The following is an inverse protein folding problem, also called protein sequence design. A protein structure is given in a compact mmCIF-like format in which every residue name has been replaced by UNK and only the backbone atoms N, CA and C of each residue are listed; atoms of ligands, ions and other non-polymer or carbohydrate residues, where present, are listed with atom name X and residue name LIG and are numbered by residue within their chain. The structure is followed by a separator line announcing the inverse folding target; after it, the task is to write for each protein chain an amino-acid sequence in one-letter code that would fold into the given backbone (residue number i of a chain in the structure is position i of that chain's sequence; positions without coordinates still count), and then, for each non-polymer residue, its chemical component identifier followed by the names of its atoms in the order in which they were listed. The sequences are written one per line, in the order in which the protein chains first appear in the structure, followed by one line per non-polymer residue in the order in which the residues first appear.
data_IF_832561451075
#
_entry.id   IF_832561451075
#
_cell.length_a   1.000
_cell.length_b   1.000
_cell.length_c   1.000
_cell.angle_alpha   90.00
_cell.angle_beta   90.00
_cell.angle_gamma   90.00
#
_symmetry.space_group_name_H-M   'P 1'
#
loop_
_entity.id
_entity.type
_entity.pdbx_description
1 polymer ?
#
# COMPACT_ATOMS: atom_id res chain seq x y z
N UNK A 1 -24.78 -6.13 37.00
CA UNK A 1 -23.75 -5.92 36.88
C UNK A 1 -23.09 -6.80 36.02
N UNK A 2 -23.20 -7.70 34.72
CA UNK A 2 -22.73 -8.33 34.27
C UNK A 2 -22.85 -8.33 32.30
N UNK A 3 -23.87 -6.81 32.41
CA UNK A 3 -24.21 -6.87 30.69
C UNK A 3 -23.76 -5.55 30.32
N UNK A 4 -22.47 -4.75 30.78
CA UNK A 4 -22.05 -3.12 30.70
C UNK A 4 -20.93 -3.23 30.37
N UNK A 5 -19.95 -4.22 30.31
CA UNK A 5 -18.32 -4.59 30.39
C UNK A 5 -18.07 -5.25 28.42
N UNK A 6 -19.34 -5.45 27.96
CA UNK A 6 -18.90 -5.73 26.51
C UNK A 6 -19.04 -4.39 25.70
N UNK A 7 -19.39 -3.28 26.41
CA UNK A 7 -19.58 -2.16 25.09
C UNK A 7 -18.30 -1.09 25.28
N UNK A 8 -17.16 -1.40 25.93
CA UNK A 8 -15.95 -0.91 26.13
C UNK A 8 -14.94 -1.64 25.83
N UNK A 9 -14.88 -2.72 24.70
CA UNK A 9 -13.64 -3.02 24.08
C UNK A 9 -13.54 -2.90 22.40
N UNK A 10 -14.15 -1.93 22.09
CA UNK A 10 -14.74 -1.89 20.72
C UNK A 10 -14.38 -0.27 20.23
N UNK A 11 -13.26 0.62 21.30
CA UNK A 11 -12.47 2.10 21.06
C UNK A 11 -11.33 1.47 20.92
N UNK A 12 -10.92 2.40 20.00
CA UNK A 12 -9.42 2.39 20.13
C UNK A 12 -7.82 1.52 20.19
N UNK A 13 -7.53 0.96 18.76
CA UNK A 13 -6.14 0.79 18.66
C UNK A 13 -6.18 0.47 17.27
N UNK A 14 -6.21 2.21 16.59
CA UNK A 14 -5.64 2.58 15.26
C UNK A 14 -4.52 3.29 15.45
N UNK A 15 -3.20 1.87 15.48
CA UNK A 15 -1.77 3.10 15.29
C UNK A 15 -1.80 3.13 13.51
N UNK A 16 -1.88 4.16 13.63
CA UNK A 16 -1.94 4.82 12.06
C UNK A 16 -0.73 5.66 11.69
N UNK A 17 0.48 5.52 11.03
CA UNK A 17 1.26 6.48 10.78
C UNK A 17 0.94 6.31 9.18
N UNK A 18 1.25 8.25 9.26
CA UNK A 18 1.54 8.95 8.18
C UNK A 18 0.57 9.03 6.39
N UNK A 19 -0.54 8.04 6.27
CA UNK A 19 -1.29 8.09 5.08
C UNK A 19 -2.40 9.26 5.23
N UNK A 20 -3.08 9.11 4.33
CA UNK A 20 -3.88 10.49 3.93
C UNK A 20 -5.61 10.18 4.54
N UNK A 21 -5.53 10.46 5.66
CA UNK A 21 -7.04 9.91 6.48
C UNK A 21 -8.41 10.98 5.80
N UNK A 22 -8.54 10.53 4.85
CA UNK A 22 -9.65 11.11 4.08
C UNK A 22 -10.44 11.75 4.69
N UNK A 23 -11.07 11.12 5.73
CA UNK A 23 -11.91 11.13 7.08
C UNK A 23 -12.07 12.13 7.78
N UNK A 24 -11.01 13.10 8.13
CA UNK A 24 -10.52 13.72 9.55
C UNK A 24 -11.13 14.92 9.15
N UNK A 25 -11.46 15.66 10.69
CA UNK A 25 -12.29 17.21 10.23
C UNK A 25 -10.91 17.88 9.69
N UNK A 26 -9.86 18.28 9.67
CA UNK A 26 -9.08 18.88 8.64
C UNK A 26 -9.25 19.04 7.44
N UNK A 27 -9.83 17.60 6.64
CA UNK A 27 -10.04 17.14 5.50
C UNK A 27 -11.42 17.43 4.91
N UNK A 28 -12.51 17.75 5.56
CA UNK A 28 -14.01 17.62 5.14
C UNK A 28 -14.65 18.23 3.68
N UNK A 29 -13.61 19.49 3.84
CA UNK A 29 -13.51 20.18 2.32
C UNK A 29 -12.83 20.27 1.26
N UNK A 30 -12.28 19.00 0.97
CA UNK A 30 -11.07 18.13 0.07
C UNK A 30 -11.70 17.49 -0.50
N UNK A 31 -11.77 17.43 -1.59
CA UNK A 31 -12.26 15.97 -2.60
C UNK A 31 -10.86 15.60 -2.99
N UNK A 32 -10.24 14.51 -2.13
CA UNK A 32 -9.46 13.70 -1.67
C UNK A 32 -9.49 12.50 -2.54
N UNK A 33 -10.80 12.08 -3.07
CA UNK A 33 -11.22 10.97 -3.76
C UNK A 33 -10.96 11.41 -5.71
N UNK A 34 -10.72 12.46 -5.78
CA UNK A 34 -10.65 12.97 -7.21
C UNK A 34 -9.27 12.78 -7.55
N UNK A 35 -9.49 11.58 -8.84
CA UNK A 35 -8.54 11.30 -9.45
C UNK A 35 -7.44 11.96 -10.24
N UNK A 36 -8.28 13.63 -10.25
CA UNK A 36 -7.46 14.26 -11.47
C UNK A 36 -7.55 15.94 -10.90
N UNK A 37 -8.76 15.53 -9.58
CA UNK A 37 -8.55 17.20 -8.76
C UNK A 37 -7.02 17.20 -7.82
N UNK A 38 -6.23 18.51 -8.20
CA UNK A 38 -5.00 18.93 -7.43
C UNK A 38 -5.53 19.83 -5.75
N UNK A 39 -4.82 19.16 -4.90
CA UNK A 39 -4.81 20.03 -3.80
C UNK A 39 -3.87 20.58 -3.53
N UNK A 40 -4.07 21.72 -3.14
CA UNK A 40 -2.35 22.64 -2.82
C UNK A 40 -2.10 21.59 -1.38
N UNK A 41 -1.04 21.40 -1.24
CA UNK A 41 -0.23 20.81 0.00
C UNK A 41 -0.24 21.80 1.08
N UNK A 42 -0.49 23.32 1.36
CA UNK A 42 -0.52 24.03 2.02
C UNK A 42 -1.71 24.97 2.26
N UNK A 43 -3.00 24.00 1.88
CA UNK A 43 -4.02 24.58 2.06
C UNK A 43 -4.68 23.44 2.89
N UNK A 44 -4.04 21.82 3.13
CA UNK A 44 -4.18 20.99 3.83
C UNK A 44 -3.41 20.95 5.14
N UNK A 45 -2.31 21.96 5.16
CA UNK A 45 -1.91 22.10 6.08
C UNK A 45 -2.11 23.11 6.97
N UNK A 46 -2.65 24.09 6.36
CA UNK A 46 -2.98 25.11 7.18
C UNK A 46 -4.59 25.28 7.82
N UNK A 47 -5.51 23.74 7.17
CA UNK A 47 -6.53 23.28 7.58
C UNK A 47 -6.28 22.74 9.31
N UNK A 48 -5.50 21.55 8.61
CA UNK A 48 -4.65 21.16 9.54
C UNK A 48 -4.47 21.57 10.79
N UNK A 49 -3.51 22.40 11.43
CA UNK A 49 -3.15 23.78 12.00
C UNK A 49 -4.02 24.11 12.63
N UNK A 50 -5.08 24.69 11.83
CA UNK A 50 -6.38 25.62 12.41
C UNK A 50 -7.11 24.41 12.91
N UNK A 51 -7.31 23.14 12.93
CA UNK A 51 -8.20 22.05 13.71
C UNK A 51 -7.32 21.80 14.90
N UNK A 52 -5.71 22.00 14.62
CA UNK A 52 -4.97 21.68 15.80
C UNK A 52 -4.65 22.40 17.08
N UNK A 53 -5.34 23.80 16.68
CA UNK A 53 -5.30 24.78 17.58
C UNK A 53 -6.45 25.11 18.53
N UNK A 54 -7.69 24.45 17.59
CA UNK A 54 -9.01 24.43 18.56
C UNK A 54 -9.05 23.44 19.33
N UNK A 55 -8.18 22.14 19.28
CA UNK A 55 -8.08 20.84 20.60
C UNK A 55 -6.96 21.09 21.54
N UNK A 56 -6.81 20.12 22.12
CA UNK A 56 -5.63 19.52 22.88
C UNK A 56 -4.63 18.83 21.90
N UNK A 57 -3.36 19.25 21.41
CA UNK A 57 -2.91 18.38 20.25
C UNK A 57 -1.85 17.45 21.02
N UNK A 58 -2.04 17.53 22.34
CA UNK A 58 -1.07 16.39 23.13
C UNK A 58 -2.21 15.25 23.81
N UNK A 59 -3.42 15.42 23.77
CA UNK A 59 -4.47 14.58 24.20
C UNK A 59 -4.05 12.95 23.62
N UNK A 60 -4.02 12.10 24.55
CA UNK A 60 -3.89 10.97 23.70
C UNK A 60 -4.90 10.52 22.76
N UNK A 61 -4.43 10.28 21.44
CA UNK A 61 -5.00 10.19 20.09
C UNK A 61 -5.93 10.90 19.43
N UNK A 62 -5.24 12.75 19.77
CA UNK A 62 -5.72 13.66 19.11
C UNK A 62 -5.47 13.31 17.29
N UNK A 63 -4.47 13.24 17.09
CA UNK A 63 -4.46 12.58 15.74
C UNK A 63 -3.35 13.47 15.40
N UNK A 64 -2.42 14.43 16.34
CA UNK A 64 -1.60 15.14 16.15
C UNK A 64 -0.18 14.95 15.16
N UNK A 65 0.07 13.49 15.77
CA UNK A 65 1.16 13.20 15.46
C UNK A 65 0.97 12.77 14.34
N UNK A 66 0.09 12.16 13.99
CA UNK A 66 0.15 11.50 12.38
C UNK A 66 -0.36 12.49 11.64
N UNK A 67 -1.04 13.82 11.77
CA UNK A 67 -0.94 14.93 10.54
C UNK A 67 0.26 15.23 10.46
N UNK A 68 1.39 15.59 11.88
CA UNK A 68 2.50 16.21 11.32
C UNK A 68 3.78 15.19 10.74
N UNK A 69 3.47 13.54 10.83
CA UNK A 69 3.96 12.69 9.73
C UNK A 69 3.02 12.73 8.07
N UNK A 70 2.25 12.86 7.84
CA UNK A 70 1.94 13.08 7.01
C UNK A 70 2.08 14.23 5.93
N UNK A 71 2.76 15.53 6.86
CA UNK A 71 3.10 16.25 6.51
C UNK A 71 4.69 16.61 6.27
N UNK A 72 5.40 15.64 6.78
CA UNK A 72 6.60 15.59 6.96
C UNK A 72 6.83 14.88 5.74
N UNK A 73 6.28 13.75 5.54
CA UNK A 73 6.42 12.93 4.27
C UNK A 73 6.15 13.55 2.58
N UNK A 74 4.83 14.34 3.01
CA UNK A 74 4.21 14.65 1.43
C UNK A 74 4.96 15.98 1.17
N UNK A 75 5.46 16.79 2.47
CA UNK A 75 6.26 17.83 1.45
C UNK A 75 7.60 17.83 0.71
N UNK A 76 8.00 16.41 0.45
CA UNK A 76 9.11 16.24 -0.40
C UNK A 76 8.54 15.72 -1.61
N UNK A 77 7.41 15.63 -1.81
CA UNK A 77 6.65 15.36 -3.08
C UNK A 77 6.09 15.98 -3.82
N UNK A 78 5.82 17.36 -3.23
CA UNK A 78 4.63 18.92 -3.63
C UNK A 78 5.81 19.10 -4.82
N UNK A 79 5.32 19.49 -5.72
CA UNK A 79 5.26 19.97 -7.06
C UNK A 79 5.96 21.11 -7.12
N UNK A 80 6.44 21.56 -8.05
CA UNK A 80 6.88 23.15 -7.85
C UNK A 80 5.94 24.13 -7.99
N UNK A 81 4.66 23.59 -8.33
CA UNK A 81 3.36 24.27 -8.30
C UNK A 81 2.72 24.53 -7.07
N UNK A 82 3.40 23.99 -6.04
CA UNK A 82 2.93 24.09 -4.44
C UNK A 82 1.45 22.47 -4.42
N UNK A 83 1.41 22.37 -5.61
CA UNK A 83 0.12 20.66 -5.57
C UNK A 83 0.92 19.47 -5.21
N UNK A 84 -0.13 18.99 -4.02
CA UNK A 84 -0.01 17.24 -4.25
C UNK A 84 0.15 16.48 -5.25
N UNK A 85 0.59 15.67 -5.79
CA UNK A 85 0.58 14.88 -7.12
C UNK A 85 -0.47 13.89 -7.00
N UNK A 86 -1.23 13.63 -7.84
CA UNK A 86 -2.30 13.02 -8.67
C UNK A 86 -1.37 11.47 -8.76
N UNK A 87 -2.71 10.86 -8.35
CA UNK A 87 -2.12 8.34 -8.81
C UNK A 87 -1.71 9.08 -9.73
N UNK A 88 -2.46 9.43 -10.79
CA UNK A 88 -1.71 9.76 -12.40
C UNK A 88 -0.60 10.44 -13.03
N UNK A 89 0.00 11.60 -12.26
CA UNK A 89 1.35 12.19 -11.97
C UNK A 89 2.31 11.64 -11.84
N UNK A 90 1.91 10.46 -10.36
CA UNK A 90 2.87 9.62 -9.80
C UNK A 90 3.73 8.41 -10.57
N UNK A 91 2.01 8.08 -11.56
CA UNK A 91 2.35 7.08 -12.41
C UNK A 91 2.74 7.24 -13.72
N UNK A 92 2.83 8.50 -13.87
CA UNK A 92 3.28 9.62 -15.59
C UNK A 92 5.01 9.43 -15.09
N UNK A 93 5.66 9.36 -13.35
CA UNK A 93 6.66 9.39 -13.16
C UNK A 93 7.24 8.47 -13.28
N UNK A 94 6.44 7.70 -12.93
CA UNK A 94 6.80 6.19 -13.22
C UNK A 94 7.62 5.87 -14.58
N UNK A 95 6.86 5.98 -15.20
CA UNK A 95 6.61 5.50 -16.74
C UNK A 95 7.76 6.18 -17.67
N UNK A 96 7.97 7.23 -16.96
CA UNK A 96 9.84 8.11 -17.59
C UNK A 96 10.34 7.53 -16.84
N UNK A 97 10.75 6.95 -15.92
CA UNK A 97 11.76 6.29 -15.15
C UNK A 97 12.00 4.38 -16.08
N UNK A 98 10.58 4.44 -15.78
CA UNK A 98 10.62 2.94 -16.68
C UNK A 98 11.53 2.89 -18.21
N UNK A 99 10.85 4.12 -19.06
CA UNK A 99 11.41 4.00 -20.52
C UNK A 99 12.81 4.73 -20.56
N UNK A 100 13.48 5.06 -19.75
CA UNK A 100 14.28 5.79 -19.34
C UNK A 100 15.07 4.21 -18.70
N UNK A 101 14.69 2.88 -18.26
CA UNK A 101 15.50 2.05 -17.48
C UNK A 101 16.31 1.54 -18.55
N UNK A 102 15.40 1.27 -19.59
CA UNK A 102 16.21 0.83 -20.58
C UNK A 102 17.27 0.83 -21.99
N UNK A 103 17.42 2.83 -21.64
CA UNK A 103 19.19 3.18 -21.86
C UNK A 103 19.98 3.51 -20.84
N UNK A 104 19.65 3.18 -19.68
CA UNK A 104 20.93 2.89 -19.02
C UNK A 104 21.72 1.57 -19.40
N UNK A 105 22.80 1.41 -19.87
CA UNK A 105 23.94 0.31 -19.50
C UNK A 105 23.94 -0.24 -18.13
N UNK A 106 22.96 -1.14 -17.41
CA UNK A 106 23.21 -1.56 -16.31
C UNK A 106 24.55 -1.76 -16.10
N UNK A 107 25.15 -1.00 -15.20
CA UNK A 107 26.83 -1.92 -14.31
C UNK A 107 25.95 -3.28 -13.84
N UNK A 108 26.38 -4.45 -14.07
CA UNK A 108 26.17 -5.72 -13.42
C UNK A 108 25.66 -5.18 -12.53
N UNK A 109 24.15 -5.67 -11.94
CA UNK A 109 24.10 -5.28 -10.51
C UNK A 109 25.04 -6.39 -9.59
N UNK A 110 25.95 -5.92 -9.02
CA UNK A 110 26.96 -7.11 -7.91
C UNK A 110 26.50 -6.94 -6.87
N UNK A 111 25.48 -6.57 -6.29
CA UNK A 111 24.47 -6.34 -5.00
C UNK A 111 24.22 -7.62 -4.47
N UNK A 112 24.36 -8.04 -3.23
CA UNK A 112 23.82 -9.93 -2.58
C UNK A 112 23.09 -9.46 -1.61
N UNK A 113 21.74 -8.83 -2.26
CA UNK A 113 21.07 -8.56 -0.75
C UNK A 113 20.42 -9.63 -0.27
N UNK A 114 20.59 -9.81 0.84
CA UNK A 114 20.28 -10.88 1.85
C UNK A 114 18.87 -10.52 2.91
N UNK A 115 18.01 -10.80 3.45
CA UNK A 115 16.88 -10.69 4.78
C UNK A 115 17.90 -11.14 5.82
N UNK A 116 17.59 -9.55 6.71
CA UNK A 116 18.39 -10.15 8.26
C UNK A 116 17.45 -10.72 8.80
N UNK A 117 16.35 -10.86 8.39
CA UNK A 117 15.31 -11.40 9.28
C UNK A 117 14.30 -10.31 10.26
N UNK A 118 13.34 -10.57 11.13
CA UNK A 118 13.10 -11.99 11.78
C UNK A 118 12.69 -12.88 10.64
N UNK A 119 13.47 -13.81 10.86
CA UNK A 119 12.86 -15.27 10.47
C UNK A 119 12.36 -16.32 11.33
N UNK A 120 12.57 -16.35 13.02
CA UNK A 120 11.74 -16.87 13.63
C UNK A 120 10.46 -15.81 14.18
N UNK A 121 9.46 -16.21 14.53
CA UNK A 121 8.35 -15.41 14.96
C UNK A 121 7.57 -16.46 16.29
N UNK A 122 8.31 -17.34 17.08
CA UNK A 122 7.77 -18.35 17.82
C UNK A 122 7.83 -17.59 19.45
N UNK A 123 6.68 -17.41 19.91
CA UNK A 123 6.88 -16.91 21.64
C UNK A 123 7.08 -15.36 21.83
N UNK A 124 6.89 -14.11 20.75
CA UNK A 124 7.17 -13.09 21.56
C UNK A 124 5.77 -12.38 23.03
N UNK A 125 6.22 -12.33 23.89
CA UNK A 125 5.24 -11.44 24.10
C UNK A 125 4.59 -9.79 24.30
N UNK A 126 4.66 -9.40 23.19
CA UNK A 126 4.74 -8.32 23.04
C UNK A 126 3.84 -8.44 21.26
N UNK A 127 3.10 -7.94 20.97
CA UNK A 127 2.01 -7.93 19.95
C UNK A 127 2.04 -8.76 18.69
N UNK A 128 1.18 -9.16 18.09
CA UNK A 128 0.71 -9.70 17.12
C UNK A 128 0.48 -8.44 15.79
N UNK A 129 1.30 -7.62 16.46
CA UNK A 129 1.39 -6.16 15.47
C UNK A 129 2.60 -6.12 14.23
N UNK A 130 3.48 -7.38 14.99
CA UNK A 130 4.92 -6.94 13.71
C UNK A 130 4.97 -8.47 12.79
N UNK A 131 3.93 -8.79 12.42
CA UNK A 131 3.81 -9.95 11.50
C UNK A 131 2.97 -9.88 9.89
N UNK A 132 3.24 -8.54 9.74
CA UNK A 132 2.75 -7.79 8.55
C UNK A 132 1.32 -8.24 8.42
N UNK A 133 0.40 -7.08 7.53
CA UNK A 133 -0.65 -7.53 7.29
C UNK A 133 -0.91 -8.02 5.68
N UNK A 134 -1.75 -9.15 5.44
CA UNK A 134 -1.91 -9.32 4.44
C UNK A 134 -3.58 -9.08 3.93
N UNK A 135 -3.77 -8.43 2.56
CA UNK A 135 -5.13 -8.35 2.60
C UNK A 135 -5.64 -9.89 1.75
N UNK A 136 -4.80 -10.67 1.05
CA UNK A 136 -5.37 -11.58 0.33
C UNK A 136 -4.64 -12.92 0.35
N UNK A 137 -5.21 -13.80 0.57
CA UNK A 137 -4.52 -15.19 0.04
C UNK A 137 -5.52 -16.11 -1.26
N UNK A 138 -5.13 -17.10 -1.47
CA UNK A 138 -5.69 -17.62 -2.76
C UNK A 138 -4.77 -18.79 -3.33
N UNK A 139 -5.45 -19.68 -3.31
CA UNK A 139 -4.99 -21.03 -3.36
C UNK A 139 -5.08 -21.53 -4.85
N UNK A 140 -4.29 -21.76 -5.50
CA UNK A 140 -3.82 -22.11 -7.02
C UNK A 140 -5.04 -23.30 -7.48
N UNK A 141 -5.83 -23.07 -8.72
CA UNK A 141 -6.84 -23.81 -8.36
C UNK A 141 -6.61 -25.36 -9.26
N UNK A 142 -4.85 -25.54 -9.81
CA UNK A 142 -4.69 -26.42 -10.64
C UNK A 142 -3.67 -27.34 -9.20
N UNK A 143 -3.60 -26.74 -8.54
CA UNK A 143 -2.58 -27.19 -7.62
C UNK A 143 -2.60 -26.75 -6.05
N UNK A 144 -3.06 -27.46 -4.91
CA UNK A 144 -2.82 -27.54 -3.75
C UNK A 144 -1.88 -26.95 -2.97
N UNK A 145 -0.98 -27.12 -3.16
CA UNK A 145 0.72 -26.88 -2.69
C UNK A 145 0.80 -25.61 -3.06
N UNK A 146 0.08 -25.14 -3.85
CA UNK A 146 0.86 -23.26 -4.53
C UNK A 146 -0.41 -22.59 -4.32
N UNK A 147 0.07 -21.50 -3.67
CA UNK A 147 -0.72 -20.63 -2.70
C UNK A 147 0.15 -19.14 -2.84
N UNK A 148 -0.50 -17.87 -3.12
CA UNK A 148 -0.16 -16.54 -3.23
C UNK A 148 -0.85 -15.76 -2.34
N UNK A 149 -0.02 -14.85 -1.78
CA UNK A 149 -0.41 -13.53 -0.72
C UNK A 149 -0.34 -12.62 -1.14
N UNK A 150 -0.99 -11.78 -1.51
CA UNK A 150 -0.69 -10.25 -1.37
C UNK A 150 -1.32 -9.36 0.02
N UNK A 151 -0.01 -8.18 0.62
CA UNK A 151 -0.29 -7.53 0.82
C UNK A 151 -0.36 -6.40 1.05
N UNK A 152 -0.29 -4.99 1.81
CA UNK A 152 -1.07 -3.87 1.66
C UNK A 152 -0.09 -2.66 1.08
N UNK A 153 1.47 -3.56 1.66
CA UNK A 153 2.95 -2.34 1.85
C UNK A 153 3.92 -3.74 1.53
N UNK A 154 3.37 -4.72 1.10
CA UNK A 154 4.54 -5.52 1.01
C UNK A 154 4.63 -6.92 -0.19
N UNK A 155 4.12 -6.28 -1.06
CA UNK A 155 3.89 -7.09 -2.42
C UNK A 155 3.32 -8.17 -2.83
N UNK A 156 3.25 -9.41 -3.42
CA UNK A 156 2.52 -10.64 -3.65
C UNK A 156 3.76 -11.56 -3.61
N UNK A 157 3.42 -12.77 -2.69
CA UNK A 157 4.57 -13.55 -2.39
C UNK A 157 3.51 -14.83 -3.05
N UNK A 158 4.55 -15.95 -3.12
CA UNK A 158 4.43 -17.12 -3.57
C UNK A 158 4.94 -18.34 -3.08
N UNK A 159 3.93 -19.27 -2.47
CA UNK A 159 4.71 -20.63 -2.02
C UNK A 159 4.07 -21.85 -2.85
N UNK A 160 5.20 -22.55 -2.85
CA UNK A 160 4.73 -23.61 -3.85
C UNK A 160 4.85 -25.34 -3.05
N UNK A 161 4.66 -25.31 -1.02
CA UNK A 161 4.49 -26.47 -0.35
C UNK A 161 3.80 -25.93 0.27
N UNK A 162 2.90 -25.48 0.43
CA UNK A 162 1.64 -25.46 1.09
C UNK A 162 1.82 -24.27 1.99
N UNK A 163 2.57 -23.20 2.05
CA UNK A 163 2.68 -22.23 2.44
C UNK A 163 4.21 -22.50 4.00
N UNK A 164 4.75 -23.29 3.83
CA UNK A 164 6.07 -24.08 4.84
C UNK A 164 7.19 -22.10 4.24
N UNK A 165 7.34 -22.35 2.92
CA UNK A 165 8.49 -21.11 2.18
C UNK A 165 7.50 -20.26 1.24
N UNK A 166 8.14 -19.16 1.26
CA UNK A 166 7.63 -18.33 0.51
C UNK A 166 8.23 -17.21 -0.18
N UNK A 167 8.28 -16.44 -1.75
CA UNK A 167 9.19 -16.22 -2.25
C UNK A 167 8.33 -15.26 -2.89
N UNK A 168 9.08 -13.95 -3.31
CA UNK A 168 8.42 -12.46 -3.53
C UNK A 168 8.39 -12.58 -5.17
N UNK A 169 7.32 -12.15 -5.37
CA UNK A 169 7.41 -11.43 -6.66
C UNK A 169 7.24 -10.76 -7.73
N UNK A 170 7.48 -9.46 -6.99
CA UNK A 170 7.64 -8.04 -7.42
C UNK A 170 8.44 -7.37 -6.99
N UNK A 171 9.80 -8.15 -7.07
CA UNK A 171 11.12 -7.37 -7.47
C UNK A 171 11.11 -6.18 -8.58
N UNK A 172 11.06 -4.87 -8.23
CA UNK A 172 11.01 -3.62 -9.14
C UNK A 172 10.10 -4.00 -10.44
N UNK A 173 9.13 -4.73 -10.80
CA UNK A 173 8.76 -4.46 -11.65
C UNK A 173 7.44 -3.57 -11.42
N UNK A 174 6.75 -3.12 -10.87
CA UNK A 174 5.56 -2.52 -10.21
C UNK A 174 6.30 -0.92 -9.66
N UNK A 175 5.32 0.37 -9.86
CA UNK A 175 5.42 1.35 -9.08
C UNK A 175 4.91 1.64 -7.36
N UNK A 176 4.30 0.24 -7.24
CA UNK A 176 3.31 0.16 -6.15
C UNK A 176 3.68 -1.31 -5.22
N UNK A 177 3.83 -1.45 -4.30
CA UNK A 177 3.97 -3.04 -3.44
C UNK A 177 2.41 -3.76 -2.88
N UNK A 178 1.63 -2.53 -2.86
CA UNK A 178 0.03 -3.10 -2.06
C UNK A 178 -0.08 -3.96 -3.66
N UNK A 179 -1.00 -4.96 -2.88
CA UNK A 179 -1.54 -5.92 -3.74
C UNK A 179 -3.12 -6.68 -2.63
N UNK A 180 -4.35 -5.99 -3.39
CA UNK A 180 -5.51 -6.29 -2.68
C UNK A 180 -6.49 -7.68 -2.85
N UNK A 181 -6.10 -7.30 -4.27
CA UNK A 181 -6.65 -8.39 -5.03
C UNK A 181 -5.90 -9.59 -5.86
N UNK A 182 -6.52 -11.05 -5.64
CA UNK A 182 -5.29 -11.90 -6.82
C UNK A 182 -6.43 -12.37 -7.69
N UNK A 183 -6.80 -13.20 -8.52
CA UNK A 183 -7.36 -14.12 -9.44
C UNK A 183 -6.08 -15.17 -10.07
N UNK A 184 -6.47 -16.24 -10.29
CA UNK A 184 -6.10 -17.37 -11.36
C UNK A 184 -6.64 -17.74 -12.49
N UNK A 185 -6.71 -17.67 -13.58
CA UNK A 185 -7.09 -18.51 -14.17
C UNK A 185 -6.84 -19.85 -14.00
N UNK A 186 -8.21 -20.50 -14.10
CA UNK A 186 -8.55 -21.87 -13.56
C UNK A 186 -7.77 -22.93 -14.37
N UNK A 187 -7.73 -22.56 -15.89
CA UNK A 187 -7.39 -23.58 -17.10
C UNK A 187 -6.23 -23.14 -17.19
N UNK A 188 -5.05 -21.94 -16.43
CA UNK A 188 -3.87 -21.80 -16.68
C UNK A 188 -3.02 -21.06 -15.66
N UNK A 189 -2.40 -21.76 -14.35
CA UNK A 189 -2.19 -21.37 -13.47
C UNK A 189 -1.08 -20.35 -13.83
N UNK A 190 -0.43 -20.41 -15.12
CA UNK A 190 0.83 -18.98 -15.40
C UNK A 190 -0.20 -17.64 -15.10
N UNK A 191 -1.03 -17.63 -15.85
CA UNK A 191 -1.95 -16.51 -16.57
C UNK A 191 -2.83 -16.00 -14.77
N UNK A 192 -2.37 -14.95 -13.94
CA UNK A 192 -2.61 -14.50 -12.82
C UNK A 192 -2.76 -12.97 -13.08
N UNK A 193 -3.93 -12.27 -12.60
CA UNK A 193 -4.23 -10.78 -12.22
C UNK A 193 -4.02 -10.21 -10.91
N UNK A 194 -3.57 -9.23 -10.64
CA UNK A 194 -3.45 -8.72 -9.01
C UNK A 194 -4.20 -7.23 -9.32
N UNK A 195 -4.97 -6.95 -8.12
CA UNK A 195 -5.55 -5.62 -8.09
C UNK A 195 -4.58 -5.10 -7.54
N UNK A 196 -3.80 -4.13 -7.80
CA UNK A 196 -3.08 -3.06 -7.02
C UNK A 196 -3.53 -2.06 -6.23
N UNK A 197 -2.66 -1.88 -4.87
CA UNK A 197 -3.05 -0.96 -4.06
C UNK A 197 -3.66 -1.17 -2.76
N UNK A 198 -4.22 -0.93 -1.69
CA UNK A 198 -4.36 -1.35 -0.23
C UNK A 198 -6.15 -1.27 -0.10
N UNK A 199 -7.07 -1.88 -0.26
CA UNK A 199 -8.24 -1.23 0.08
C UNK A 199 -8.73 -0.70 1.47
N UNK A 200 -7.99 -1.67 2.43
CA UNK A 200 -8.44 -1.61 3.73
C UNK A 200 -8.13 -0.01 4.57
N UNK A 201 -6.81 0.47 4.35
CA UNK A 201 -6.32 1.16 5.06
C UNK A 201 -5.24 2.42 4.26
N UNK A 202 -5.33 2.41 2.58
CA UNK A 202 -4.69 3.06 1.89
C UNK A 202 -3.46 3.58 2.11
N UNK A 203 -2.54 2.47 2.20
CA UNK A 203 -1.05 2.12 2.99
C UNK A 203 -0.45 2.20 1.37
N UNK A 204 -0.95 2.16 -0.04
CA UNK A 204 -0.13 2.33 -1.26
C UNK A 204 -1.08 2.30 -1.92
N UNK A 205 -1.07 3.25 -2.74
CA UNK A 205 -1.78 3.82 -4.13
C UNK A 205 -2.33 2.71 -5.23
N UNK A 206 -3.72 2.32 -5.71
CA UNK A 206 -4.07 1.25 -6.50
C UNK A 206 -3.20 2.47 -7.76
N UNK A 207 -2.79 1.48 -9.01
CA UNK A 207 -2.42 1.71 -9.92
C UNK A 207 -3.43 0.61 -10.90
N UNK A 208 -4.37 0.20 -11.29
CA UNK A 208 -5.04 -0.62 -11.55
C UNK A 208 -4.78 -2.24 -11.33
N UNK A 209 -5.05 -2.51 -12.68
CA UNK A 209 -5.01 -4.05 -13.07
C UNK A 209 -3.60 -4.20 -13.38
N UNK A 210 -3.08 -5.42 -13.23
CA UNK A 210 -1.70 -6.11 -13.63
C UNK A 210 -1.92 -7.76 -13.89
N UNK A 211 -1.33 -8.19 -14.83
CA UNK A 211 -1.32 -9.62 -15.54
C UNK A 211 0.00 -10.06 -15.08
N UNK A 212 0.14 -11.31 -14.59
CA UNK A 212 1.28 -12.07 -15.36
C UNK A 212 0.98 -13.32 -16.54
N UNK A 213 1.62 -13.80 -17.40
CA UNK A 213 1.26 -14.93 -17.93
C UNK A 213 2.80 -15.69 -17.62
N UNK A 214 3.37 -15.54 -16.52
CA UNK A 214 4.22 -16.91 -16.33
C UNK A 214 4.39 -17.27 -15.12
N UNK A 215 3.70 -17.27 -14.36
CA UNK A 215 3.46 -17.32 -12.95
C UNK A 215 4.00 -16.19 -11.84
N UNK A 216 3.56 -15.06 -12.20
CA UNK A 216 4.29 -13.92 -11.47
C UNK A 216 5.14 -13.64 -11.59
N UNK A 217 6.35 -14.22 -12.59
CA UNK A 217 7.63 -13.81 -12.79
C UNK A 217 7.84 -12.36 -13.46
N UNK A 218 6.98 -12.11 -14.44
CA UNK A 218 6.88 -10.86 -14.78
C UNK A 218 5.46 -10.34 -14.90
N UNK A 219 5.25 -9.09 -14.65
CA UNK A 219 3.80 -8.49 -15.08
C UNK A 219 3.80 -7.00 -16.28
N UNK A 220 2.65 -7.08 -16.93
CA UNK A 220 2.37 -6.31 -17.51
C UNK A 220 0.91 -5.31 -17.59
N UNK A 221 0.59 -4.04 -17.23
CA UNK A 221 -0.53 -3.59 -17.30
C UNK A 221 -1.76 -3.89 -18.02
N UNK A 222 -2.79 -3.77 -17.24
CA UNK A 222 -4.00 -4.59 -18.50
C UNK A 222 -4.48 -3.14 -18.93
N UNK A 223 -5.80 -3.03 -19.28
CA UNK A 223 -6.42 -1.61 -19.86
C UNK A 223 -6.92 -1.49 -18.55
N UNK A 224 -7.15 -1.56 -17.45
CA UNK A 224 -7.26 -1.19 -16.18
C UNK A 224 -5.91 -0.39 -15.70
N UNK A 225 -6.37 0.63 -15.27
CA UNK A 225 -5.14 1.62 -15.14
C UNK A 225 -5.89 2.91 -14.38
N UNK A 226 -4.62 3.87 -13.55
CA UNK A 226 -5.22 4.32 -12.42
C UNK A 226 -6.39 5.28 -12.69
N UNK A 227 -6.66 5.91 -14.19
CA UNK A 227 -7.33 6.67 -14.44
C UNK A 227 -8.78 6.00 -14.71
N UNK A 228 -9.08 4.82 -14.84
CA UNK A 228 -9.85 4.21 -15.05
C UNK A 228 -10.35 2.43 -14.86
N UNK A 229 -9.85 2.14 -13.60
CA UNK A 229 -9.43 1.41 -12.26
C UNK A 229 -11.14 2.07 -11.93
N UNK A 230 -12.05 0.78 -11.30
CA UNK A 230 -12.98 1.31 -10.87
C UNK A 230 -12.43 1.71 -9.51
#
# INVERSE_FOLDING_TARGET
MKKLLLLLALISFFGVQGQYQTSTPWMEGFDVNSKSTKIKFKDIVDAGEAYFDSIDKLAKGSGYKQFKRWEAYWQDFVGSDGMVPTSTELWEAWLDVESQSNFRNPLADESNWTSLGPVDFVNRPFSSGNIGRLNVVVQDPSNSATLYAGAPSGGIWKSTDSGANWTQLIDFALPTIGVSGIAIDKNDSNTIYIATGDDDNADSPAIGIWKSTDGGNTWAQTGLNPSNSP
#
